data_IF_781295601075
#
_entry.id   IF_781295601075
#
_cell.length_a   1.000
_cell.length_b   1.000
_cell.length_c   1.000
_cell.angle_alpha   90.00
_cell.angle_beta   90.00
_cell.angle_gamma   90.00
#
_symmetry.space_group_name_H-M   'P 1'
#
loop_
_entity.id
_entity.type
_entity.pdbx_description
1 polymer ?
#
# COMPACT_ATOMS: atom_id res chain seq x y z
N UNK A 1 85.92 -15.80 -43.76
CA UNK A 1 85.09 -16.39 -42.61
C UNK A 1 84.05 -15.79 -42.45
N UNK A 2 82.72 -16.28 -42.00
CA UNK A 2 81.68 -16.32 -42.29
C UNK A 2 80.67 -15.39 -42.43
N UNK A 3 80.14 -15.07 -42.89
CA UNK A 3 78.44 -14.27 -43.02
C UNK A 3 77.59 -15.13 -41.81
N UNK A 4 76.88 -14.20 -40.58
CA UNK A 4 76.14 -15.00 -39.67
C UNK A 4 74.59 -14.65 -40.26
N UNK A 5 74.16 -15.26 -40.89
CA UNK A 5 72.84 -15.76 -41.74
C UNK A 5 71.48 -15.94 -39.87
N UNK A 6 71.41 -14.53 -39.46
CA UNK A 6 70.21 -14.51 -38.25
C UNK A 6 68.83 -15.09 -38.99
N UNK A 7 68.70 -16.88 -38.33
CA UNK A 7 67.45 -16.92 -38.13
C UNK A 7 66.46 -16.34 -37.75
N UNK A 8 64.98 -15.88 -38.17
CA UNK A 8 63.99 -15.10 -36.83
C UNK A 8 63.34 -16.06 -37.32
N UNK A 9 63.09 -16.61 -35.89
CA UNK A 9 62.14 -17.77 -35.20
C UNK A 9 60.80 -16.52 -35.10
N UNK A 10 60.07 -17.17 -36.46
CA UNK A 10 58.41 -16.39 -36.16
C UNK A 10 57.83 -17.04 -34.87
N UNK A 11 57.66 -16.47 -33.98
CA UNK A 11 56.67 -17.61 -33.18
C UNK A 11 54.92 -17.33 -33.34
N UNK A 12 54.60 -17.56 -34.12
CA UNK A 12 52.81 -17.37 -33.69
C UNK A 12 52.31 -17.61 -32.53
N UNK A 13 51.79 -16.49 -31.80
CA UNK A 13 51.53 -17.11 -30.59
C UNK A 13 49.40 -17.11 -31.22
N UNK A 14 48.91 -18.07 -31.70
CA UNK A 14 47.85 -18.38 -31.41
C UNK A 14 47.05 -18.12 -30.02
N UNK A 15 46.65 -17.13 -30.06
CA UNK A 15 45.10 -16.49 -28.82
C UNK A 15 44.22 -17.55 -28.50
N UNK A 16 43.91 -18.39 -28.42
CA UNK A 16 42.73 -19.14 -28.25
C UNK A 16 42.03 -18.99 -27.57
N UNK A 17 41.33 -17.76 -27.90
CA UNK A 17 39.91 -17.33 -27.21
C UNK A 17 38.81 -18.13 -26.72
N UNK A 18 38.89 -18.53 -25.88
CA UNK A 18 37.82 -19.06 -25.03
C UNK A 18 36.74 -18.21 -24.95
N UNK A 19 35.59 -17.96 -25.44
CA UNK A 19 34.27 -17.60 -25.12
C UNK A 19 34.07 -18.36 -23.97
N UNK A 20 34.31 -17.52 -22.43
CA UNK A 20 33.09 -18.24 -21.71
C UNK A 20 31.86 -18.14 -21.59
N UNK A 21 31.07 -18.58 -22.60
CA UNK A 21 29.64 -18.20 -22.38
C UNK A 21 29.31 -18.81 -21.16
N UNK A 22 29.16 -17.68 -20.65
CA UNK A 22 28.15 -17.68 -18.97
C UNK A 22 26.56 -18.08 -19.38
N UNK A 23 26.79 -19.42 -19.84
CA UNK A 23 25.14 -20.03 -19.61
C UNK A 23 24.36 -19.23 -18.98
N UNK A 24 23.28 -18.48 -19.10
CA UNK A 24 22.36 -18.40 -17.84
C UNK A 24 21.67 -19.62 -17.58
N UNK A 25 22.14 -19.97 -16.65
CA UNK A 25 22.08 -21.65 -16.03
C UNK A 25 20.49 -22.16 -15.78
N UNK A 26 20.00 -22.99 -17.28
CA UNK A 26 19.29 -23.28 -17.46
C UNK A 26 19.44 -24.79 -16.36
N UNK A 27 18.04 -25.34 -15.45
CA UNK A 27 18.27 -26.24 -14.99
C UNK A 27 18.15 -27.89 -15.89
N UNK A 28 19.15 -27.96 -15.50
CA UNK A 28 19.30 -29.51 -16.43
C UNK A 28 18.46 -31.19 -15.88
N UNK A 29 17.26 -30.24 -15.06
CA UNK A 29 16.92 -31.49 -14.10
C UNK A 29 15.07 -31.28 -14.81
N UNK A 30 14.56 -32.38 -15.32
CA UNK A 30 13.12 -32.32 -15.94
C UNK A 30 11.96 -31.97 -14.56
N UNK A 31 11.52 -30.96 -14.97
CA UNK A 31 10.40 -30.23 -14.12
C UNK A 31 10.77 -29.85 -13.01
N UNK A 32 12.40 -29.25 -13.04
CA UNK A 32 13.09 -28.07 -11.72
C UNK A 32 13.33 -27.26 -12.78
N UNK A 33 13.41 -26.02 -12.07
CA UNK A 33 13.66 -24.39 -12.43
C UNK A 33 14.45 -23.42 -11.85
N UNK A 34 15.08 -22.26 -12.57
CA UNK A 34 15.68 -21.19 -10.98
C UNK A 34 17.30 -21.84 -10.97
N UNK A 35 18.00 -20.67 -10.23
CA UNK A 35 19.15 -21.58 -9.70
C UNK A 35 19.90 -22.31 -9.04
N UNK A 36 20.51 -23.30 -9.14
CA UNK A 36 20.88 -24.84 -8.96
C UNK A 36 19.37 -25.63 -8.99
N UNK A 37 18.56 -25.67 -9.80
CA UNK A 37 17.26 -26.31 -10.06
C UNK A 37 16.81 -26.17 -8.77
N UNK A 38 16.86 -25.15 -8.13
CA UNK A 38 15.78 -25.34 -6.36
C UNK A 38 14.26 -25.14 -6.60
N UNK A 39 13.81 -25.17 -7.73
CA UNK A 39 12.47 -25.11 -7.47
C UNK A 39 11.41 -25.94 -8.55
N UNK A 40 10.78 -26.32 -8.30
CA UNK A 40 9.97 -27.71 -8.89
C UNK A 40 8.92 -27.11 -9.50
N UNK A 41 8.10 -27.68 -10.94
CA UNK A 41 6.95 -26.72 -11.43
C UNK A 41 5.89 -28.09 -11.65
N UNK A 42 4.99 -27.70 -11.44
CA UNK A 42 3.51 -28.77 -11.44
C UNK A 42 2.37 -28.41 -12.85
N UNK A 43 2.91 -28.88 -13.52
CA UNK A 43 2.23 -28.60 -15.06
C UNK A 43 1.05 -29.53 -14.98
N UNK A 44 -0.13 -29.36 -15.87
CA UNK A 44 -0.64 -30.04 -16.59
C UNK A 44 -0.40 -31.09 -17.05
N UNK A 45 -1.21 -32.41 -17.10
CA UNK A 45 -0.63 -33.56 -17.84
C UNK A 45 0.51 -34.39 -17.50
N UNK A 46 1.63 -33.79 -16.20
CA UNK A 46 3.17 -34.48 -16.17
C UNK A 46 3.99 -33.64 -17.13
N UNK A 47 3.28 -32.06 -18.03
CA UNK A 47 4.52 -31.67 -18.58
C UNK A 47 5.65 -31.01 -18.23
N UNK A 48 6.78 -31.22 -18.66
CA UNK A 48 7.88 -30.54 -18.26
C UNK A 48 8.10 -29.50 -18.76
N UNK A 49 8.31 -28.18 -17.52
CA UNK A 49 8.68 -26.91 -17.86
C UNK A 49 9.74 -26.51 -18.46
N UNK A 50 9.83 -25.27 -18.51
CA UNK A 50 11.07 -24.57 -19.37
C UNK A 50 12.18 -24.57 -17.83
N UNK A 51 13.40 -24.94 -17.88
CA UNK A 51 14.59 -25.33 -16.93
C UNK A 51 14.85 -23.38 -16.78
N UNK A 52 15.13 -22.66 -17.42
CA UNK A 52 15.28 -21.62 -16.54
C UNK A 52 14.21 -20.51 -16.30
N UNK A 53 13.22 -20.62 -16.39
CA UNK A 53 11.81 -19.75 -16.46
C UNK A 53 10.71 -20.59 -15.52
N UNK A 54 10.83 -22.17 -15.87
CA UNK A 54 9.73 -22.68 -14.82
C UNK A 54 8.32 -22.78 -15.55
N UNK A 55 8.47 -22.26 -16.59
CA UNK A 55 6.92 -21.90 -17.35
C UNK A 55 6.44 -22.82 -17.96
N UNK A 56 5.00 -23.68 -17.89
CA UNK A 56 4.54 -24.35 -18.07
C UNK A 56 4.18 -24.81 -19.72
N UNK A 57 4.05 -25.26 -20.49
CA UNK A 57 3.42 -25.43 -21.78
C UNK A 57 2.22 -24.74 -22.11
N UNK A 58 0.93 -25.73 -20.77
CA UNK A 58 0.00 -25.28 -20.63
C UNK A 58 0.04 -24.26 -19.80
N UNK A 59 -1.30 -25.05 -18.70
CA UNK A 59 -2.10 -24.69 -17.57
C UNK A 59 -1.21 -25.53 -16.62
N UNK A 60 -1.40 -25.46 -15.24
CA UNK A 60 -0.78 -25.72 -13.80
C UNK A 60 -2.40 -27.20 -13.76
N UNK A 61 -1.70 -28.30 -13.12
CA UNK A 61 -1.84 -28.76 -12.20
C UNK A 61 -2.74 -28.62 -11.78
N UNK A 62 -4.15 -28.64 -10.93
CA UNK A 62 -4.65 -28.50 -10.52
C UNK A 62 -4.48 -28.55 -8.93
N UNK A 63 -4.90 -27.99 -7.86
CA UNK A 63 -4.26 -27.31 -6.81
C UNK A 63 -2.88 -26.43 -6.91
N UNK A 64 -2.13 -26.30 -7.92
CA UNK A 64 -0.96 -25.49 -8.41
C UNK A 64 -1.01 -24.18 -9.14
N UNK A 65 -0.68 -23.49 -9.01
CA UNK A 65 -0.37 -21.32 -8.83
C UNK A 65 0.81 -21.35 -8.78
N UNK A 66 0.63 -19.73 -9.75
CA UNK A 66 1.85 -18.92 -10.12
C UNK A 66 2.43 -19.04 -11.43
N UNK A 67 3.01 -18.39 -11.59
CA UNK A 67 3.82 -18.24 -13.01
C UNK A 67 4.73 -19.28 -13.22
N UNK A 68 5.33 -20.01 -12.66
CA UNK A 68 5.48 -21.34 -12.75
C UNK A 68 4.66 -22.70 -12.50
N UNK A 69 3.66 -22.50 -11.67
CA UNK A 69 3.08 -23.67 -11.55
C UNK A 69 3.91 -24.17 -9.96
N UNK A 70 4.60 -23.26 -9.26
CA UNK A 70 5.58 -23.69 -8.51
C UNK A 70 5.08 -23.49 -6.86
N UNK A 71 3.61 -22.93 -6.69
CA UNK A 71 2.64 -22.98 -5.84
C UNK A 71 2.01 -23.70 -5.59
N UNK A 72 1.73 -24.23 -4.15
CA UNK A 72 0.28 -25.16 -4.11
C UNK A 72 -0.63 -24.20 -3.18
N UNK A 73 -2.01 -23.92 -3.04
CA UNK A 73 -2.77 -23.74 -2.06
C UNK A 73 -3.01 -24.74 -1.08
N UNK A 74 -1.92 -24.20 0.40
CA UNK A 74 -1.87 -24.93 1.72
C UNK A 74 -3.62 -25.72 1.48
N UNK A 75 -4.09 -26.62 2.24
CA UNK A 75 -5.94 -26.95 2.72
C UNK A 75 -5.06 -26.34 4.44
N UNK A 76 -6.08 -25.27 4.22
CA UNK A 76 -6.66 -24.97 6.10
C UNK A 76 -7.63 -24.91 6.57
N UNK A 77 -7.42 -24.87 7.94
CA UNK A 77 -9.13 -24.49 8.72
C UNK A 77 -9.01 -23.19 8.91
N UNK A 78 -10.30 -23.10 8.82
CA UNK A 78 -10.44 -21.79 9.63
C UNK A 78 -11.58 -21.47 11.32
N UNK A 79 -10.93 -21.09 12.10
CA UNK A 79 -11.65 -20.75 13.10
C UNK A 79 -11.84 -19.46 14.04
N UNK A 80 -13.07 -19.12 14.27
CA UNK A 80 -13.32 -17.65 14.46
C UNK A 80 -14.82 -18.02 15.57
N UNK A 81 -15.08 -16.32 15.38
CA UNK A 81 -16.17 -16.38 16.52
C UNK A 81 -17.80 -16.24 15.98
N UNK A 82 -17.41 -16.58 14.90
CA UNK A 82 -18.56 -16.12 13.85
C UNK A 82 -18.71 -18.06 13.26
N UNK A 83 -20.10 -18.20 13.78
CA UNK A 83 -20.77 -19.46 12.99
C UNK A 83 -20.33 -19.92 11.46
N UNK A 84 -20.51 -18.47 10.92
CA UNK A 84 -20.14 -18.94 9.25
C UNK A 84 -18.70 -18.39 8.69
N UNK A 85 -17.96 -19.24 8.62
CA UNK A 85 -16.52 -18.49 7.83
C UNK A 85 -16.26 -18.82 6.56
N UNK A 86 -17.62 -19.06 5.66
CA UNK A 86 -17.30 -19.24 3.88
C UNK A 86 -16.90 -18.41 3.62
N UNK A 87 -17.10 -17.42 3.82
CA UNK A 87 -16.36 -16.00 3.06
C UNK A 87 -14.90 -15.60 3.16
N UNK A 88 -14.51 -16.75 3.98
CA UNK A 88 -13.18 -17.04 4.32
C UNK A 88 -12.28 -17.68 3.00
N UNK A 89 -13.20 -18.38 3.08
CA UNK A 89 -13.07 -19.35 1.37
C UNK A 89 -12.84 -19.80 0.32
N UNK A 90 -13.88 -18.72 0.03
CA UNK A 90 -14.67 -18.99 -1.31
C UNK A 90 -13.43 -17.94 -2.33
N UNK A 91 -12.52 -18.03 -2.23
CA UNK A 91 -11.44 -17.11 -3.33
C UNK A 91 -12.29 -15.66 -3.63
N UNK A 92 -13.29 -15.30 -3.23
CA UNK A 92 -13.84 -13.70 -3.78
C UNK A 92 -13.42 -12.80 -2.85
N UNK A 93 -12.98 -12.02 -3.13
CA UNK A 93 -12.08 -10.87 -2.28
C UNK A 93 -13.47 -9.67 -2.14
N UNK A 94 -14.35 -9.71 -3.11
CA UNK A 94 -15.78 -9.05 -2.52
C UNK A 94 -16.42 -9.58 -1.55
N UNK A 95 -16.45 -10.83 -1.37
CA UNK A 95 -17.21 -11.29 -0.18
C UNK A 95 -16.73 -10.95 1.04
N UNK A 96 -17.73 -10.58 1.95
CA UNK A 96 -17.17 -9.92 3.11
C UNK A 96 -17.68 -9.84 4.04
N UNK A 97 -17.40 -10.52 5.69
CA UNK A 97 -18.36 -10.54 6.97
C UNK A 97 -18.50 -9.28 7.19
N UNK A 98 -19.92 -9.19 7.59
CA UNK A 98 -20.82 -7.86 7.90
C UNK A 98 -21.08 -8.20 9.14
N UNK A 99 -20.38 -8.98 10.00
CA UNK A 99 -20.34 -9.27 11.06
C UNK A 99 -18.78 -8.85 12.29
N UNK A 100 -19.39 -8.18 13.45
CA UNK A 100 -17.65 -7.38 14.10
C UNK A 100 -16.80 -9.04 14.45
N UNK A 101 -16.33 -9.35 14.02
CA UNK A 101 -15.48 -10.33 14.21
C UNK A 101 -14.33 -9.81 14.67
N UNK A 102 -14.00 -10.08 16.23
CA UNK A 102 -12.56 -9.75 16.61
C UNK A 102 -10.97 -10.52 16.29
N UNK A 103 -11.36 -12.01 15.96
CA UNK A 103 -10.23 -13.02 15.63
C UNK A 103 -10.62 -14.14 14.61
N UNK A 104 -9.85 -14.26 13.85
CA UNK A 104 -10.04 -15.12 12.66
C UNK A 104 -8.74 -16.13 12.29
N UNK A 105 -8.25 -17.44 13.65
CA UNK A 105 -7.27 -17.98 13.25
C UNK A 105 -7.34 -19.08 12.24
N UNK A 106 -6.41 -19.15 11.35
CA UNK A 106 -5.92 -19.71 10.12
C UNK A 106 -5.12 -20.93 10.71
N UNK A 107 -5.21 -21.98 10.68
CA UNK A 107 -4.52 -23.17 11.02
C UNK A 107 -4.24 -24.12 9.34
N UNK A 108 -3.11 -23.85 9.03
CA UNK A 108 -2.60 -25.12 7.95
C UNK A 108 -2.33 -26.32 8.60
N UNK A 109 -3.61 -27.30 7.41
CA UNK A 109 -3.55 -28.79 8.17
C UNK A 109 -2.43 -29.59 8.01
N UNK A 110 -1.25 -28.99 7.07
CA UNK A 110 0.03 -29.59 7.04
C UNK A 110 1.27 -28.83 7.42
N UNK A 111 2.15 -28.76 8.25
CA UNK A 111 2.82 -28.61 8.87
C UNK A 111 4.07 -27.90 7.60
N UNK A 112 3.75 -26.55 7.22
CA UNK A 112 5.01 -26.29 6.10
C UNK A 112 5.08 -25.01 7.04
N UNK A 113 6.40 -24.13 6.12
CA UNK A 113 6.21 -22.80 5.97
C UNK A 113 5.27 -21.85 5.42
N UNK A 114 4.43 -20.98 6.23
CA UNK A 114 3.75 -20.12 5.45
C UNK A 114 4.60 -18.71 4.82
N UNK A 115 4.56 -19.52 3.30
CA UNK A 115 5.57 -18.25 2.55
C UNK A 115 4.73 -16.86 2.01
N UNK A 116 3.22 -16.78 1.65
CA UNK A 116 3.01 -16.17 1.67
C UNK A 116 0.83 -15.85 2.56
N UNK A 117 0.40 -14.95 2.92
CA UNK A 117 -0.36 -14.69 3.14
C UNK A 117 -1.22 -13.40 2.42
N UNK A 118 -2.42 -13.58 2.39
CA UNK A 118 -3.49 -12.45 1.89
C UNK A 118 -4.51 -11.93 2.34
N UNK A 119 -4.76 -11.09 3.48
CA UNK A 119 -5.88 -10.97 4.05
C UNK A 119 -6.19 -9.69 3.31
N UNK A 120 -8.08 -9.71 2.96
CA UNK A 120 -8.27 -8.31 2.51
C UNK A 120 -9.52 -7.70 3.69
N UNK A 121 -9.21 -6.94 4.03
CA UNK A 121 -10.28 -5.85 5.02
C UNK A 121 -10.79 -4.96 4.82
N UNK A 122 -12.00 -4.71 4.36
CA UNK A 122 -12.86 -3.84 4.27
C UNK A 122 -13.11 -3.02 5.53
N UNK A 123 -12.36 -2.66 6.63
CA UNK A 123 -12.60 -1.54 7.25
C UNK A 123 -12.49 -0.11 6.62
N UNK A 124 -13.13 0.85 6.99
CA UNK A 124 -13.32 2.32 6.46
C UNK A 124 -12.43 3.13 7.56
N UNK A 125 -11.66 2.06 8.39
CA UNK A 125 -11.45 2.71 9.55
C UNK A 125 -11.89 3.07 10.14
N UNK A 126 -11.43 3.69 11.99
CA UNK A 126 -11.86 4.11 12.69
C UNK A 126 -11.42 5.59 12.72
N UNK A 127 -12.76 5.98 12.79
CA UNK A 127 -12.91 7.93 12.61
C UNK A 127 -11.99 8.52 14.51
N UNK A 128 -10.72 9.02 14.35
CA UNK A 128 -10.42 9.28 15.26
C UNK A 128 -10.47 10.38 15.99
N UNK A 129 -11.01 11.15 15.14
CA UNK A 129 -11.07 12.78 15.31
C UNK A 129 -12.38 13.24 15.66
N UNK A 130 -13.31 11.93 15.54
CA UNK A 130 -14.35 11.84 16.29
C UNK A 130 -14.45 12.70 17.86
N UNK A 131 -15.20 13.58 17.87
CA UNK A 131 -15.61 14.24 19.02
C UNK A 131 -14.00 14.77 19.63
N UNK A 132 -13.01 15.08 18.99
CA UNK A 132 -11.89 15.31 19.53
C UNK A 132 -12.05 16.90 20.31
N UNK A 133 -10.95 17.15 20.52
CA UNK A 133 -10.67 18.80 20.86
C UNK A 133 -10.39 19.50 19.34
N UNK A 134 -10.92 20.22 18.75
CA UNK A 134 -11.31 21.19 17.89
C UNK A 134 -10.86 22.18 17.76
N UNK A 135 -9.89 23.72 17.38
CA UNK A 135 -9.96 24.60 17.58
C UNK A 135 -9.80 25.63 16.04
N UNK A 136 -10.21 26.64 15.79
CA UNK A 136 -10.27 27.32 14.92
C UNK A 136 -9.96 28.96 15.44
N UNK A 137 -9.47 29.85 14.45
CA UNK A 137 -8.65 31.59 14.85
C UNK A 137 -10.23 32.14 15.08
N UNK A 138 -11.27 31.96 14.82
CA UNK A 138 -12.34 33.10 14.84
C UNK A 138 -13.53 32.04 14.43
N UNK A 139 -14.95 32.10 15.33
CA UNK A 139 -16.01 32.11 15.12
C UNK A 139 -16.59 32.84 14.49
N UNK A 140 -18.06 32.43 13.14
CA UNK A 140 -19.01 33.02 12.33
C UNK A 140 -20.22 32.29 13.51
N UNK A 141 -20.93 32.93 14.31
CA UNK A 141 -21.80 33.05 14.78
C UNK A 141 -21.85 31.99 16.03
N UNK A 142 -22.05 30.53 15.66
CA UNK A 142 -22.50 29.45 16.03
C UNK A 142 -21.78 28.15 15.68
N UNK A 143 -21.38 28.69 14.64
CA UNK A 143 -20.52 27.77 13.63
C UNK A 143 -18.93 27.11 14.47
N UNK A 144 -18.99 26.67 15.24
CA UNK A 144 -17.62 26.46 16.27
C UNK A 144 -17.03 25.22 15.55
N UNK A 145 -15.54 25.12 15.92
CA UNK A 145 -14.89 24.00 15.52
C UNK A 145 -15.31 22.89 15.74
N UNK A 146 -16.01 22.23 16.99
CA UNK A 146 -15.86 20.95 17.03
C UNK A 146 -17.08 20.68 16.06
N UNK A 147 -17.91 21.00 15.64
CA UNK A 147 -18.98 20.88 14.32
C UNK A 147 -18.71 19.79 13.27
N UNK A 148 -17.34 20.67 13.22
CA UNK A 148 -16.56 19.27 12.34
C UNK A 148 -15.86 18.20 12.32
N UNK A 149 -16.11 17.88 13.62
CA UNK A 149 -15.68 16.64 14.41
C UNK A 149 -16.88 16.03 14.90
N UNK A 150 -18.12 16.24 14.63
CA UNK A 150 -19.00 16.15 15.23
C UNK A 150 -19.52 14.20 15.05
N UNK A 151 -19.22 13.52 13.81
CA UNK A 151 -19.53 12.61 12.87
C UNK A 151 -20.79 12.69 11.92
N UNK A 152 -21.31 13.77 11.87
CA UNK A 152 -22.33 14.19 11.03
C UNK A 152 -21.43 14.70 9.63
N UNK A 153 -21.77 14.07 8.33
CA UNK A 153 -21.35 14.91 6.89
C UNK A 153 -22.05 15.71 6.75
N UNK A 154 -23.54 15.57 6.73
CA UNK A 154 -24.37 16.12 5.84
C UNK A 154 -25.53 16.45 6.60
N UNK A 155 -26.14 17.58 6.76
CA UNK A 155 -27.47 17.94 7.29
C UNK A 155 -27.91 19.33 6.05
N UNK A 156 -29.34 19.26 6.00
CA UNK A 156 -29.90 20.51 4.99
C UNK A 156 -29.79 21.89 5.99
N UNK A 157 -29.18 21.98 6.94
CA UNK A 157 -29.09 23.42 7.40
C UNK A 157 -27.37 22.77 7.85
N UNK A 158 -26.23 23.25 7.05
CA UNK A 158 -25.31 23.28 7.39
C UNK A 158 -24.74 24.03 8.46
N UNK A 159 -25.30 24.76 8.97
CA UNK A 159 -25.21 25.88 10.47
C UNK A 159 -24.84 24.47 11.84
N UNK A 160 -25.56 23.76 11.53
CA UNK A 160 -25.79 22.87 12.45
C UNK A 160 -24.59 21.81 12.54
N UNK A 161 -23.78 21.61 11.87
CA UNK A 161 -22.42 20.53 11.43
C UNK A 161 -21.19 20.84 10.65
N UNK A 162 -21.08 21.92 9.97
CA UNK A 162 -20.13 22.86 9.27
C UNK A 162 -19.42 24.01 10.76
N UNK A 163 -18.17 23.74 10.71
CA UNK A 163 -17.33 24.23 11.39
C UNK A 163 -17.08 25.75 10.11
N UNK A 164 -17.41 26.83 10.55
CA UNK A 164 -16.56 28.41 10.42
C UNK A 164 -16.34 29.79 10.88
N UNK A 165 -14.80 30.06 10.23
CA UNK A 165 -14.39 31.19 10.52
C UNK A 165 -14.97 32.32 10.32
N UNK A 166 -14.94 33.72 10.71
CA UNK A 166 -15.25 34.98 10.25
C UNK A 166 -14.38 35.35 9.04
N UNK A 167 -15.25 35.94 8.00
CA UNK A 167 -14.28 36.79 7.13
C UNK A 167 -14.31 38.22 7.73
N UNK A 168 -12.96 38.55 8.12
CA UNK A 168 -12.33 40.14 8.33
C UNK A 168 -11.50 40.78 7.82
N UNK A 169 -11.92 41.51 6.62
CA UNK A 169 -11.16 42.47 6.23
C UNK A 169 -9.75 42.73 6.37
N UNK A 170 -10.10 42.96 8.04
CA UNK A 170 -8.98 43.80 8.97
C UNK A 170 -7.73 42.28 9.59
N UNK A 171 -8.46 41.21 9.27
CA UNK A 171 -7.46 39.87 9.67
C UNK A 171 -7.10 39.36 8.52
N UNK A 172 -6.23 39.84 7.98
CA UNK A 172 -5.70 38.99 7.15
C UNK A 172 -4.68 37.76 7.30
N UNK A 173 -5.04 36.72 8.20
CA UNK A 173 -4.46 35.47 8.82
C UNK A 173 -5.20 34.78 8.04
N UNK A 174 -4.08 33.84 7.28
CA UNK A 174 -4.61 32.57 6.56
C UNK A 174 -5.55 31.90 7.51
N UNK A 175 -7.13 31.70 6.90
CA UNK A 175 -8.16 30.57 8.32
C UNK A 175 -7.64 29.53 8.10
N UNK A 176 -7.39 28.40 9.64
CA UNK A 176 -7.18 27.40 9.59
C UNK A 176 -8.09 27.01 10.57
N UNK A 177 -7.98 25.53 10.57
CA UNK A 177 -8.90 24.27 11.53
C UNK A 177 -8.28 23.74 12.17
N UNK A 178 -7.90 23.45 13.37
CA UNK A 178 -6.86 22.32 13.70
C UNK A 178 -7.67 21.14 14.57
N UNK A 179 -7.34 19.90 14.50
CA UNK A 179 -7.48 18.82 15.64
C UNK A 179 -6.65 18.53 16.69
N UNK A 180 -6.64 18.68 17.81
CA UNK A 180 -5.88 18.14 18.48
C UNK A 180 -5.96 16.94 19.31
N UNK A 181 -4.99 16.00 19.41
CA UNK A 181 -5.50 14.26 20.25
C UNK A 181 -4.75 14.13 21.12
N UNK A 182 -5.12 14.12 22.39
CA UNK A 182 -4.87 13.56 23.84
C UNK A 182 -3.59 12.84 23.62
N UNK A 183 -3.77 11.71 22.80
CA UNK A 183 -2.89 10.68 22.65
C UNK A 183 -2.34 10.80 21.16
N UNK A 184 -1.00 10.01 20.83
CA UNK A 184 -0.31 9.97 19.77
C UNK A 184 -1.15 9.01 18.81
N UNK A 185 -1.81 9.51 17.96
CA UNK A 185 -3.01 8.65 17.05
C UNK A 185 -2.19 8.11 15.73
N UNK A 186 -2.12 7.11 15.05
CA UNK A 186 -1.71 6.69 14.11
C UNK A 186 -2.91 6.68 12.58
N UNK A 187 -3.17 7.60 12.07
CA UNK A 187 -3.45 8.17 10.79
C UNK A 187 -2.90 7.63 9.87
N UNK A 188 -4.27 6.67 9.02
CA UNK A 188 -3.91 6.04 8.11
C UNK A 188 -4.63 6.59 6.46
N UNK A 189 -5.08 7.97 6.19
CA UNK A 189 -6.44 8.28 5.87
C UNK A 189 -6.94 9.77 6.79
N UNK A 190 -7.12 11.02 5.83
CA UNK A 190 -7.21 11.66 5.89
C UNK A 190 -8.78 12.13 5.09
N UNK A 191 -10.40 12.49 5.76
CA UNK A 191 -11.33 12.74 4.67
C UNK A 191 -11.52 13.74 5.21
N UNK A 192 -11.84 14.79 4.45
CA UNK A 192 -11.70 16.21 4.68
C UNK A 192 -13.24 16.38 3.67
N UNK A 193 -14.65 16.63 4.36
CA UNK A 193 -15.57 17.56 3.67
C UNK A 193 -15.95 18.75 3.17
N UNK A 194 -16.38 19.18 2.47
CA UNK A 194 -16.53 20.62 2.39
C UNK A 194 -18.13 21.14 2.60
N UNK A 195 -18.49 22.06 2.50
CA UNK A 195 -19.70 22.67 2.74
C UNK A 195 -20.95 21.92 1.67
N UNK A 196 -21.66 21.94 1.54
CA UNK A 196 -22.55 20.79 0.63
C UNK A 196 -23.72 22.06 -0.16
N UNK A 197 -24.11 22.49 0.68
CA UNK A 197 -25.60 23.44 -0.19
C UNK A 197 -24.95 24.56 -0.66
N UNK A 198 -23.41 25.14 -0.58
CA UNK A 198 -23.07 26.31 -1.80
C UNK A 198 -21.21 26.10 -1.25
N UNK A 199 -20.48 27.28 -1.76
CA UNK A 199 -19.35 28.01 -1.66
C UNK A 199 -18.33 26.78 -1.19
N UNK A 200 -18.52 25.44 -1.96
CA UNK A 200 -16.92 24.37 -2.41
C UNK A 200 -15.72 25.25 -2.57
N UNK A 201 -16.01 26.54 -3.14
CA UNK A 201 -14.38 26.76 -3.82
C UNK A 201 -14.47 27.71 -3.08
N UNK A 202 -14.82 27.31 -1.54
CA UNK A 202 -14.11 28.44 -0.39
C UNK A 202 -12.57 27.16 0.28
N UNK A 203 -13.40 25.75 -0.27
CA UNK A 203 -11.96 25.04 0.39
C UNK A 203 -11.23 24.62 -0.67
N UNK A 204 -10.28 25.42 -1.23
CA UNK A 204 -9.64 24.97 -2.46
C UNK A 204 -8.29 25.33 -2.20
N UNK A 205 -7.04 24.86 -2.88
CA UNK A 205 -5.73 25.24 -2.60
C UNK A 205 -5.42 25.35 -1.04
N UNK A 206 -6.20 24.29 -0.15
CA UNK A 206 -5.32 24.51 1.59
C UNK A 206 -3.63 23.04 1.64
N UNK A 207 -3.35 23.71 2.59
CA UNK A 207 -2.36 22.81 2.49
C UNK A 207 -3.30 22.21 4.34
N UNK A 208 -2.42 20.72 4.61
CA UNK A 208 -2.98 19.95 5.49
C UNK A 208 -1.87 19.73 5.95
N UNK A 209 -1.25 19.65 6.91
CA UNK A 209 0.05 19.49 7.84
C UNK A 209 -0.26 18.36 9.01
N UNK A 210 0.17 17.31 9.49
CA UNK A 210 -0.04 16.40 10.77
C UNK A 210 1.17 16.80 11.02
N UNK A 211 1.40 16.72 12.51
CA UNK A 211 2.76 16.74 13.37
C UNK A 211 2.45 16.24 14.43
N UNK A 212 3.74 15.57 14.43
CA UNK A 212 4.38 14.26 15.83
C UNK A 212 4.00 14.71 16.71
N UNK A 213 4.68 16.20 17.13
CA UNK A 213 4.56 17.05 18.67
C UNK A 213 4.64 18.45 18.17
N UNK A 214 3.64 19.02 18.06
CA UNK A 214 3.48 20.79 18.65
C UNK A 214 4.96 21.34 18.65
N UNK A 215 5.37 21.07 19.32
CA UNK A 215 6.68 21.63 20.05
C UNK A 215 7.63 21.59 18.58
N UNK A 216 7.69 20.76 18.08
CA UNK A 216 9.16 20.23 17.40
C UNK A 216 9.36 20.72 16.04
N UNK A 217 8.21 21.72 15.75
CA UNK A 217 8.06 22.04 14.06
C UNK A 217 8.29 21.45 13.13
N UNK A 218 8.41 19.79 13.36
CA UNK A 218 8.89 18.93 12.15
C UNK A 218 7.19 18.16 11.93
N UNK A 219 7.07 18.03 10.89
CA UNK A 219 5.83 18.19 10.11
C UNK A 219 6.05 16.11 9.43
N UNK A 220 4.96 15.50 10.13
CA UNK A 220 4.94 14.10 10.41
C UNK A 220 4.04 14.27 8.81
N UNK A 221 3.66 14.59 8.31
CA UNK A 221 2.87 14.60 6.81
C UNK A 221 2.44 16.16 6.32
N UNK A 222 2.55 16.44 5.20
CA UNK A 222 2.03 17.61 4.89
C UNK A 222 1.30 17.53 3.30
N UNK A 223 0.53 18.03 3.09
CA UNK A 223 -0.21 17.95 1.45
C UNK A 223 -1.26 19.32 0.86
N UNK A 224 -0.51 19.35 0.03
CA UNK A 224 -1.04 20.95 -0.74
C UNK A 224 -2.30 20.37 -1.78
N UNK A 225 -3.56 20.86 -1.47
CA UNK A 225 -4.20 20.19 -2.36
C UNK A 225 -4.13 21.52 -3.58
N UNK A 226 -4.61 20.74 -4.87
CA UNK A 226 -4.47 21.27 -6.12
C UNK A 226 -5.53 21.42 -7.00
N UNK A 227 -6.73 21.40 -6.14
CA UNK A 227 -8.13 21.59 -7.26
C UNK A 227 -8.25 23.05 -7.04
N UNK A 228 -8.74 22.92 -8.17
CA UNK A 228 -8.80 24.53 -8.92
C UNK A 228 -10.06 25.27 -8.47
N UNK A 229 -10.18 26.47 -7.98
CA UNK A 229 -11.83 27.11 -7.78
C UNK A 229 -12.99 26.73 -8.96
N UNK A 230 -12.90 26.85 -9.86
CA UNK A 230 -13.72 26.32 -10.90
C UNK A 230 -14.31 24.88 -11.06
N UNK A 231 -13.75 23.72 -10.17
CA UNK A 231 -13.89 22.18 -9.95
C UNK A 231 -13.42 22.14 -8.35
N UNK A 232 -14.34 22.96 -7.48
CA UNK A 232 -14.65 22.36 -5.83
C UNK A 232 -15.20 20.71 -5.91
N UNK A 233 -14.34 20.60 -4.73
CA UNK A 233 -14.73 19.03 -4.51
C UNK A 233 -15.17 19.04 -3.41
N UNK A 234 -16.74 17.92 -3.20
CA UNK A 234 -16.96 17.89 -1.62
C UNK A 234 -16.88 17.19 -0.79
N UNK A 235 -15.68 16.29 -1.11
CA UNK A 235 -15.03 15.13 -0.25
C UNK A 235 -13.06 15.29 -1.24
N UNK A 236 -12.65 15.58 0.26
CA UNK A 236 -10.88 15.11 0.07
C UNK A 236 -10.70 13.87 0.75
N UNK A 237 -10.52 12.64 -0.18
CA UNK A 237 -9.40 11.88 0.44
C UNK A 237 -8.25 11.87 0.38
N UNK A 238 -7.15 11.64 1.42
CA UNK A 238 -5.93 12.00 1.31
C UNK A 238 -5.49 10.98 2.57
N UNK A 239 -4.56 9.83 1.42
CA UNK A 239 -4.14 8.98 2.25
C UNK A 239 -2.23 9.94 2.64
N UNK A 240 -1.89 9.46 3.57
CA UNK A 240 -0.13 9.76 3.78
C UNK A 240 0.13 8.80 3.09
N UNK A 241 1.24 8.96 2.07
CA UNK A 241 1.91 7.85 1.69
C UNK A 241 2.72 7.68 2.89
N UNK A 242 3.52 6.15 2.64
CA UNK A 242 3.94 5.24 3.97
C UNK A 242 5.39 5.80 4.15
N UNK A 243 5.40 6.67 3.35
CA UNK A 243 6.88 7.72 4.12
C UNK A 243 6.86 8.38 5.86
N UNK A 244 6.66 6.40 6.39
CA UNK A 244 7.56 6.86 7.47
C UNK A 244 8.59 6.80 7.12
N UNK A 245 9.32 8.22 7.53
CA UNK A 245 10.52 8.37 7.72
C UNK A 245 10.75 7.16 8.82
N UNK A 246 11.54 6.45 8.33
CA UNK A 246 12.26 5.37 9.47
C UNK A 246 13.41 5.69 10.39
N UNK A 247 14.01 6.97 9.79
CA UNK A 247 14.75 7.35 10.33
C UNK A 247 14.26 8.72 11.87
N UNK A 248 13.42 8.60 12.41
CA UNK A 248 12.70 9.23 13.46
C UNK A 248 12.54 7.81 14.38
N UNK A 249 12.25 6.76 14.22
CA UNK A 249 12.69 5.58 15.48
C UNK A 249 14.11 5.55 16.26
N UNK A 250 14.74 6.18 15.66
CA UNK A 250 16.14 6.15 16.98
C UNK A 250 15.71 6.89 18.50
#
# INVERSE_FOLDING_TARGET
MPSVAAWFLLSLVFTAYIPSQVSSAQCQVAGWFGQSCRYQCHCEDNAVCDGSTGRCPGACHSDWFGPACQYVSSKFTTTGTDSDLTWLTDNDPATCNSEKIHTVTVKLDTPQPITWVRLVVNDPGRNVALKQDAKQPSIYFDWVATKAVDGVIKRDDPSETCSRTNISPKNRRTPWWAVEFHRRMKVTQFKVFSRQDCCEERLVGFRLDAFRRKSDNLFYFSYKDATPKSAPKQEYTITPSSVIDQSLER
#
